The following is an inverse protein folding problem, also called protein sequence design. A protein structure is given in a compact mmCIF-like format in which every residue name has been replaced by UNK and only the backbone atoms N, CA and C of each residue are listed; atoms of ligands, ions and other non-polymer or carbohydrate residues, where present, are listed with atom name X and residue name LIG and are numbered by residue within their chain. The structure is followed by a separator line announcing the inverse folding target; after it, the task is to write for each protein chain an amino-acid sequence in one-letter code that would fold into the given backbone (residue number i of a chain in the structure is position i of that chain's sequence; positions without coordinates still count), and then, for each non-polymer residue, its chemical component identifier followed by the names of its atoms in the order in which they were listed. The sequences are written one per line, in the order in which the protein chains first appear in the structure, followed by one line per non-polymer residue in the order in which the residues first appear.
data_IF_228201386321
#
_entry.id   IF_228201386321
#
_cell.length_a   1.000
_cell.length_b   1.000
_cell.length_c   1.000
_cell.angle_alpha   90.00
_cell.angle_beta   90.00
_cell.angle_gamma   90.00
#
_symmetry.space_group_name_H-M   'P 1'
#
loop_
_entity.id
_entity.type
_entity.pdbx_description
1 polymer ?
#
# COMPACT_ATOMS: atom_id res chain seq x y z
N UNK A 1 43.69 19.82 -66.44
CA UNK A 1 45.34 19.95 -66.58
C UNK A 1 45.32 21.00 -65.93
N UNK A 2 46.23 20.95 -65.36
CA UNK A 2 47.58 21.55 -65.06
C UNK A 2 47.68 22.84 -63.91
N UNK A 3 47.75 22.52 -62.76
CA UNK A 3 48.49 23.12 -61.71
C UNK A 3 49.48 24.16 -61.89
N UNK A 4 49.92 24.68 -60.78
CA UNK A 4 50.74 25.73 -60.05
C UNK A 4 50.63 27.22 -59.82
N UNK A 5 51.01 27.78 -58.47
CA UNK A 5 51.69 28.08 -57.64
C UNK A 5 51.83 29.06 -56.80
N UNK A 6 51.68 28.35 -55.35
CA UNK A 6 52.57 29.29 -54.38
C UNK A 6 52.53 30.85 -54.22
N UNK A 7 51.75 31.33 -53.02
CA UNK A 7 52.23 31.80 -52.03
C UNK A 7 52.24 31.79 -50.72
N UNK A 8 52.89 31.93 -50.00
CA UNK A 8 52.46 31.77 -48.38
C UNK A 8 53.14 32.63 -47.89
N UNK A 9 52.74 33.54 -46.66
CA UNK A 9 53.29 33.78 -45.59
C UNK A 9 52.13 34.45 -44.55
N UNK A 10 52.35 33.57 -43.17
CA UNK A 10 52.29 34.27 -41.94
C UNK A 10 51.15 35.20 -41.44
N UNK A 11 50.80 35.31 -39.90
CA UNK A 11 50.63 34.16 -38.57
C UNK A 11 50.24 35.11 -37.78
N UNK A 12 49.13 34.50 -36.99
CA UNK A 12 48.79 34.45 -35.47
C UNK A 12 48.33 35.76 -35.03
N UNK A 13 47.28 36.47 -34.19
CA UNK A 13 46.98 36.30 -33.14
C UNK A 13 45.50 36.19 -32.52
N UNK A 14 45.45 36.17 -31.77
CA UNK A 14 44.33 35.31 -30.79
C UNK A 14 43.56 36.23 -30.11
N UNK A 15 42.13 35.84 -29.56
CA UNK A 15 41.61 35.97 -28.54
C UNK A 15 40.37 37.26 -28.97
N UNK A 16 39.35 37.03 -28.15
CA UNK A 16 37.64 37.50 -27.26
C UNK A 16 37.74 39.15 -27.88
N UNK A 17 35.93 39.48 -28.23
CA UNK A 17 35.64 40.42 -27.11
C UNK A 17 33.57 39.51 -27.33
N UNK A 18 32.95 39.28 -26.89
CA UNK A 18 31.06 39.54 -27.23
C UNK A 18 30.90 40.94 -26.88
N UNK A 19 29.57 40.71 -27.89
CA UNK A 19 28.63 41.84 -27.23
C UNK A 19 27.89 42.07 -28.79
N UNK A 20 26.54 41.29 -28.29
CA UNK A 20 25.24 41.78 -29.15
C UNK A 20 24.27 41.40 -28.44
N UNK A 21 23.34 42.79 -27.92
CA UNK A 21 22.01 42.58 -27.34
C UNK A 21 20.83 43.41 -28.45
N UNK A 22 20.09 42.43 -29.15
CA UNK A 22 18.56 43.30 -29.02
C UNK A 22 18.12 42.74 -30.18
N UNK A 23 16.58 42.46 -29.41
CA UNK A 23 14.71 43.02 -30.40
C UNK A 23 14.75 41.61 -31.39
N UNK A 24 13.61 41.33 -31.05
CA UNK A 24 12.56 40.91 -31.45
C UNK A 24 11.80 40.50 -30.51
N UNK A 25 10.45 41.01 -30.42
CA UNK A 25 9.32 41.28 -29.63
C UNK A 25 7.93 40.44 -30.25
N UNK A 26 7.50 39.94 -30.02
CA UNK A 26 5.59 39.77 -30.26
C UNK A 26 5.17 38.42 -30.48
N UNK A 27 3.95 37.92 -29.94
CA UNK A 27 2.53 37.05 -30.30
C UNK A 27 3.07 35.61 -30.04
N UNK A 28 2.64 35.20 -28.94
CA UNK A 28 1.62 34.53 -28.69
C UNK A 28 1.08 33.21 -29.36
N UNK A 29 1.70 31.95 -29.21
CA UNK A 29 1.01 30.85 -29.13
C UNK A 29 1.41 30.15 -27.77
N UNK A 30 0.21 29.49 -26.80
CA UNK A 30 0.29 28.88 -25.83
C UNK A 30 0.49 27.65 -26.25
N UNK A 31 1.54 26.86 -25.81
CA UNK A 31 1.48 25.17 -26.57
C UNK A 31 3.08 25.01 -26.01
N UNK A 32 3.41 24.64 -24.65
CA UNK A 32 4.60 24.00 -24.31
C UNK A 32 4.67 23.74 -22.92
N UNK A 33 3.60 22.26 -22.80
CA UNK A 33 4.06 21.76 -21.29
C UNK A 33 5.03 20.60 -21.95
N UNK A 34 6.27 21.64 -20.98
CA UNK A 34 7.67 20.83 -21.08
C UNK A 34 8.29 21.36 -20.09
N UNK A 35 7.89 21.59 -18.90
CA UNK A 35 9.25 21.99 -17.83
C UNK A 35 10.16 20.64 -17.74
N UNK A 36 11.49 21.68 -18.17
CA UNK A 36 12.24 20.47 -17.70
C UNK A 36 12.42 20.52 -16.87
N UNK A 37 13.12 18.98 -16.32
CA UNK A 37 13.02 18.39 -14.64
C UNK A 37 14.12 19.32 -13.86
N UNK A 38 13.42 20.17 -12.95
CA UNK A 38 13.95 20.85 -12.03
C UNK A 38 15.55 19.49 -11.16
N UNK A 39 16.59 20.39 -11.71
CA UNK A 39 17.77 19.24 -11.11
C UNK A 39 17.73 18.93 -10.14
N UNK A 40 17.12 19.34 -8.99
CA UNK A 40 17.83 19.38 -7.70
C UNK A 40 16.45 18.55 -6.60
N UNK A 41 15.18 17.92 -7.64
CA UNK A 41 14.46 17.31 -7.05
C UNK A 41 15.03 15.51 -8.02
N UNK A 42 15.43 15.19 -6.59
CA UNK A 42 15.31 13.32 -7.10
C UNK A 42 13.94 12.96 -6.99
N UNK A 43 13.54 12.97 -8.72
CA UNK A 43 12.49 11.86 -9.15
C UNK A 43 12.66 10.44 -8.66
N UNK A 44 12.20 9.67 -7.96
CA UNK A 44 11.51 8.45 -8.22
C UNK A 44 10.57 7.51 -9.03
N UNK A 45 10.56 6.63 -9.78
CA UNK A 45 9.15 5.87 -9.85
C UNK A 45 8.35 5.46 -8.85
N UNK A 46 7.23 5.55 -9.44
CA UNK A 46 6.00 4.92 -7.89
C UNK A 46 5.33 4.09 -8.70
N UNK A 47 5.31 2.79 -8.34
CA UNK A 47 4.20 1.74 -9.23
C UNK A 47 2.95 2.15 -8.00
N UNK A 48 1.89 1.85 -8.26
CA UNK A 48 0.80 2.23 -7.59
C UNK A 48 -0.62 1.20 -8.06
N UNK A 49 -1.66 1.08 -7.25
CA UNK A 49 -2.96 0.58 -7.66
C UNK A 49 -3.75 1.43 -7.77
N UNK A 50 -4.48 1.47 -8.99
CA UNK A 50 -5.45 2.17 -9.63
C UNK A 50 -6.87 1.07 -9.20
N UNK A 51 -7.80 1.37 -8.88
CA UNK A 51 -9.04 0.76 -8.74
C UNK A 51 -10.56 1.92 -8.66
N UNK A 52 -11.76 1.42 -9.16
CA UNK A 52 -12.87 1.71 -8.42
C UNK A 52 -12.83 1.56 -6.55
N UNK A 53 -13.40 2.05 -6.21
CA UNK A 53 -14.37 1.78 -4.57
C UNK A 53 -14.90 0.97 -4.62
N UNK A 54 -14.69 -0.50 -3.43
CA UNK A 54 -15.75 -1.50 -3.90
C UNK A 54 -17.01 -1.33 -3.25
N UNK A 55 -18.01 -1.74 -4.31
CA UNK A 55 -19.56 -1.57 -4.05
C UNK A 55 -20.46 -2.25 -3.81
N UNK A 56 -20.95 -3.44 -3.40
CA UNK A 56 -22.16 -3.76 -3.41
C UNK A 56 -23.28 -3.85 -4.50
N UNK A 57 -23.85 -5.20 -4.61
CA UNK A 57 -25.44 -5.12 -5.68
C UNK A 57 -26.05 -3.73 -5.50
N UNK A 58 -26.33 -3.12 -4.42
CA UNK A 58 -27.13 -2.03 -4.07
C UNK A 58 -26.33 -0.84 -4.62
N UNK A 59 -25.05 -1.06 -4.13
CA UNK A 59 -24.06 0.54 -4.00
C UNK A 59 -23.75 1.04 -3.12
N UNK A 60 -23.75 0.07 -1.60
CA UNK A 60 -23.23 0.68 -0.63
C UNK A 60 -21.99 -0.27 -0.57
N UNK A 61 -20.96 0.84 -0.11
CA UNK A 61 -19.75 0.75 0.21
C UNK A 61 -19.16 -0.71 0.85
N UNK A 62 -18.30 -1.61 0.62
CA UNK A 62 -18.27 -2.26 0.72
C UNK A 62 -16.75 -2.07 1.02
N UNK A 63 -16.18 -2.66 2.72
CA UNK A 63 -15.13 -2.54 3.50
C UNK A 63 -14.61 -4.04 3.40
N UNK A 64 -13.65 -4.05 3.70
CA UNK A 64 -12.29 -4.96 4.36
C UNK A 64 -12.56 -5.48 5.31
N UNK A 65 -13.01 -6.61 5.63
CA UNK A 65 -12.71 -7.06 7.32
C UNK A 65 -11.60 -8.17 7.51
N UNK A 66 -10.35 -7.60 7.90
CA UNK A 66 -9.30 -7.55 8.01
C UNK A 66 -9.04 -10.16 8.33
N UNK A 67 -10.01 -10.12 8.63
CA UNK A 67 -10.56 -11.84 8.14
C UNK A 67 -10.60 -12.13 7.22
N UNK A 68 -11.47 -11.40 6.33
CA UNK A 68 -11.52 -12.09 5.27
C UNK A 68 -10.46 -11.77 4.04
N UNK A 69 -8.83 -12.14 4.25
CA UNK A 69 -7.78 -12.07 3.50
C UNK A 69 -8.11 -11.60 1.68
N UNK A 70 -8.88 -12.50 1.71
CA UNK A 70 -9.24 -13.45 -0.13
C UNK A 70 -10.55 -12.49 -0.61
N UNK A 71 -10.91 -11.84 -0.10
CA UNK A 71 -12.37 -10.57 -1.13
C UNK A 71 -11.57 -10.18 -2.36
N UNK A 72 -12.30 -10.58 -3.07
CA UNK A 72 -12.03 -10.18 -5.07
C UNK A 72 -12.87 -8.65 -5.29
N UNK A 73 -12.04 -7.94 -5.40
CA UNK A 73 -12.87 -6.08 -5.96
C UNK A 73 -11.77 -5.96 -7.76
N UNK A 74 -13.37 -6.86 -8.24
CA UNK A 74 -12.93 -6.70 -9.54
C UNK A 74 -12.45 -4.82 -10.01
N UNK A 75 -11.35 -5.32 -11.43
CA UNK A 75 -11.07 -3.82 -11.79
C UNK A 75 -9.77 -3.12 -11.76
N UNK A 76 -8.97 -3.68 -10.80
CA UNK A 76 -8.06 -2.83 -10.30
C UNK A 76 -6.68 -3.12 -11.49
N UNK A 77 -6.00 -2.04 -11.30
CA UNK A 77 -4.87 -1.96 -12.24
C UNK A 77 -3.72 -1.79 -11.88
N UNK A 78 -2.44 -2.29 -12.25
CA UNK A 78 -1.62 -1.77 -11.59
C UNK A 78 -0.44 -0.91 -12.97
N UNK A 79 -0.09 0.48 -12.14
CA UNK A 79 0.57 1.25 -13.19
C UNK A 79 1.77 1.69 -12.32
N UNK A 80 2.84 1.83 -13.38
CA UNK A 80 4.20 2.51 -13.24
C UNK A 80 4.34 3.83 -13.92
N UNK A 81 4.64 4.93 -12.70
CA UNK A 81 4.83 6.39 -13.29
C UNK A 81 6.09 6.85 -12.95
N UNK A 82 6.55 7.23 -13.92
CA UNK A 82 8.43 7.12 -14.36
C UNK A 82 8.95 8.08 -13.10
N UNK A 83 7.86 9.10 -12.62
CA UNK A 83 8.49 10.45 -11.71
C UNK A 83 7.23 10.53 -10.94
N UNK A 84 7.13 10.71 -9.42
CA UNK A 84 6.15 11.76 -9.04
C UNK A 84 5.30 12.80 -9.09
N UNK A 85 5.77 13.37 -10.34
CA UNK A 85 4.89 14.73 -10.97
C UNK A 85 3.46 14.44 -11.31
N UNK A 86 2.71 15.34 -11.45
CA UNK A 86 1.11 14.90 -11.88
C UNK A 86 1.15 14.79 -13.26
N UNK A 87 2.27 15.53 -14.07
CA UNK A 87 2.17 15.79 -15.44
C UNK A 87 3.09 14.06 -16.06
N UNK A 88 3.81 13.74 -15.46
CA UNK A 88 4.57 12.17 -15.97
C UNK A 88 3.58 10.86 -16.27
N UNK A 89 3.98 10.57 -17.30
CA UNK A 89 3.06 9.00 -18.16
C UNK A 89 3.23 8.54 -17.14
N UNK A 90 2.41 7.63 -16.94
CA UNK A 90 1.80 6.07 -16.29
C UNK A 90 1.53 5.12 -17.35
N UNK A 91 2.22 4.25 -17.34
CA UNK A 91 2.84 2.67 -17.96
C UNK A 91 1.46 1.64 -16.86
N UNK A 92 0.48 1.07 -17.67
CA UNK A 92 -0.01 -0.17 -17.21
C UNK A 92 0.65 -1.36 -17.55
N UNK A 93 1.01 -2.03 -16.43
CA UNK A 93 2.12 -3.03 -16.41
C UNK A 93 1.44 -4.36 -16.02
N UNK A 94 0.22 -4.01 -15.58
CA UNK A 94 -0.58 -5.54 -15.59
C UNK A 94 -1.40 -5.94 -16.50
N UNK A 95 -2.11 -5.26 -17.38
CA UNK A 95 -3.20 -5.57 -18.17
C UNK A 95 -2.45 -6.55 -19.51
N UNK A 96 -1.27 -6.89 -19.60
CA UNK A 96 -0.34 -7.66 -20.39
C UNK A 96 -0.37 -9.07 -19.87
N UNK A 97 -1.43 -9.39 -18.58
CA UNK A 97 -1.19 -10.72 -18.11
C UNK A 97 -2.73 -11.40 -18.17
N UNK A 98 -3.62 -10.49 -19.05
CA UNK A 98 -5.17 -11.39 -19.15
C UNK A 98 -5.46 -10.81 -20.34
N UNK A 99 -6.92 -10.98 -20.65
CA UNK A 99 -7.86 -10.52 -22.19
C UNK A 99 -8.03 -9.09 -22.24
N UNK A 100 -8.06 -8.69 -23.10
CA UNK A 100 -8.70 -6.88 -23.21
C UNK A 100 -9.91 -7.24 -22.38
N UNK A 101 -9.71 -6.15 -21.69
CA UNK A 101 -11.47 -5.21 -20.91
C UNK A 101 -11.59 -6.68 -19.74
N UNK A 102 -10.88 -7.19 -19.06
CA UNK A 102 -10.58 -8.63 -18.27
C UNK A 102 -10.72 -7.05 -16.83
N UNK A 103 -11.64 -7.76 -16.20
CA UNK A 103 -11.74 -7.54 -14.46
C UNK A 103 -11.00 -8.25 -14.07
N UNK A 104 -9.88 -7.92 -13.63
CA UNK A 104 -8.79 -8.81 -12.74
C UNK A 104 -8.94 -7.73 -11.31
N UNK A 105 -8.04 -8.15 -10.27
CA UNK A 105 -7.84 -8.11 -9.05
C UNK A 105 -6.46 -7.60 -8.72
N UNK A 106 -5.95 -6.57 -8.03
CA UNK A 106 -4.18 -6.38 -7.54
C UNK A 106 -4.36 -5.75 -6.04
N UNK A 107 -3.23 -6.57 -5.37
CA UNK A 107 -3.30 -6.10 -4.22
C UNK A 107 -1.33 -6.40 -4.18
N UNK A 108 -0.85 -5.63 -2.71
CA UNK A 108 -0.43 -5.92 -1.82
C UNK A 108 1.29 -5.84 -3.15
N UNK A 109 1.49 -4.84 -2.92
CA UNK A 109 2.90 -4.20 -4.10
C UNK A 109 4.25 -4.69 -2.66
N UNK A 110 4.99 -5.13 -3.77
CA UNK A 110 6.19 -4.76 -2.94
C UNK A 110 7.47 -4.85 -3.62
N UNK A 111 8.83 -4.51 -3.52
CA UNK A 111 9.49 -3.94 -4.54
C UNK A 111 11.23 -4.82 -3.82
N UNK A 112 11.65 -5.29 -4.55
CA UNK A 112 12.92 -5.32 -4.18
C UNK A 112 14.43 -4.29 -3.74
N UNK A 113 15.00 -4.86 -3.03
CA UNK A 113 16.31 -4.11 -3.17
C UNK A 113 16.87 -3.01 -3.76
N UNK A 114 16.86 -3.65 -5.28
CA UNK A 114 17.57 -3.04 -5.91
C UNK A 114 16.66 -2.12 -7.10
N UNK A 115 15.15 -2.58 -6.22
CA UNK A 115 14.21 -1.37 -7.11
C UNK A 115 13.67 -1.64 -8.56
N UNK A 116 14.22 -2.58 -9.36
CA UNK A 116 13.96 -2.85 -10.81
C UNK A 116 13.21 -4.04 -10.45
N UNK A 117 12.11 -5.07 -9.74
CA UNK A 117 11.27 -6.01 -9.86
C UNK A 117 10.57 -5.58 -8.60
N UNK A 118 8.71 -5.73 -9.12
CA UNK A 118 7.84 -5.68 -7.94
C UNK A 118 7.18 -7.04 -8.19
N UNK A 119 6.91 -7.28 -6.93
CA UNK A 119 5.96 -8.30 -6.67
C UNK A 119 4.45 -7.87 -5.90
N UNK A 120 3.78 -8.68 -6.99
CA UNK A 120 2.43 -8.44 -6.25
C UNK A 120 1.19 -9.61 -5.94
N UNK A 121 0.38 -9.73 -5.63
CA UNK A 121 -0.87 -10.70 -5.82
C UNK A 121 -1.73 -10.40 -6.90
N UNK A 122 -2.32 -10.88 -7.49
CA UNK A 122 -3.17 -10.80 -8.44
C UNK A 122 -3.92 -11.67 -9.31
N UNK A 123 -5.65 -12.14 -8.81
CA UNK A 123 -6.54 -12.26 -8.62
C UNK A 123 -6.74 -12.43 -10.29
N UNK A 124 -7.25 -14.04 -11.45
CA UNK A 124 -7.81 -13.45 -12.30
C UNK A 124 -9.23 -13.12 -12.25
N UNK A 125 -10.03 -12.36 -13.44
CA UNK A 125 -11.24 -12.23 -13.42
C UNK A 125 -12.06 -13.30 -12.76
N UNK A 126 -13.47 -13.34 -12.22
CA UNK A 126 -14.00 -14.54 -11.92
C UNK A 126 -14.99 -14.94 -12.67
N UNK A 127 -15.42 -16.41 -13.13
CA UNK A 127 -15.71 -17.34 -14.08
C UNK A 127 -17.17 -16.88 -13.73
N UNK A 128 -18.39 -16.34 -14.42
CA UNK A 128 -19.34 -16.83 -14.39
C UNK A 128 -19.89 -18.06 -14.31
N UNK A 129 -21.18 -18.48 -13.18
CA UNK A 129 -21.70 -19.81 -13.15
C UNK A 129 -20.68 -20.55 -12.71
N UNK A 130 -19.43 -20.25 -12.60
CA UNK A 130 -18.51 -21.58 -12.13
C UNK A 130 -18.82 -21.60 -10.16
N UNK A 131 -18.20 -22.75 -10.06
CA UNK A 131 -18.78 -22.97 -8.42
C UNK A 131 -17.58 -22.43 -7.86
N UNK A 132 -17.33 -22.09 -7.08
CA UNK A 132 -16.03 -21.60 -5.90
C UNK A 132 -14.48 -22.53 -5.62
N UNK A 133 -15.09 -23.60 -5.88
CA UNK A 133 -14.00 -24.75 -6.51
C UNK A 133 -13.64 -24.82 -7.48
N UNK A 134 -14.17 -23.86 -8.66
CA UNK A 134 -13.61 -24.19 -10.19
C UNK A 134 -13.18 -22.67 -10.31
N UNK A 135 -13.39 -21.71 -9.23
CA UNK A 135 -12.88 -20.06 -9.56
C UNK A 135 -11.42 -19.99 -9.31
N UNK A 136 -10.96 -18.86 -10.18
CA UNK A 136 -9.65 -18.64 -9.63
C UNK A 136 -8.92 -18.51 -8.50
N UNK A 137 -8.17 -17.93 -8.53
CA UNK A 137 -7.21 -17.70 -7.09
C UNK A 137 -6.34 -16.88 -6.98
N UNK A 138 -5.74 -16.28 -5.97
CA UNK A 138 -4.89 -15.64 -6.13
C UNK A 138 -3.88 -15.75 -6.05
N UNK A 139 -2.72 -15.13 -6.75
CA UNK A 139 -1.56 -15.89 -7.40
C UNK A 139 -0.20 -14.42 -7.33
N UNK A 140 0.73 -14.92 -7.15
CA UNK A 140 1.67 -14.15 -6.89
C UNK A 140 2.59 -13.62 -8.44
N UNK A 141 2.55 -12.53 -8.58
CA UNK A 141 3.19 -12.05 -9.58
C UNK A 141 4.22 -11.11 -9.60
N UNK A 142 5.24 -11.10 -10.49
CA UNK A 142 6.55 -10.60 -10.25
C UNK A 142 6.52 -9.47 -11.90
N UNK A 143 6.73 -7.75 -12.35
CA UNK A 143 6.94 -7.32 -13.01
C UNK A 143 8.35 -6.77 -13.16
N UNK A 144 9.75 -7.21 -14.02
CA UNK A 144 10.51 -6.83 -14.25
C UNK A 144 10.68 -5.54 -14.85
N UNK A 145 11.22 -4.74 -14.33
CA UNK A 145 11.55 -3.16 -15.19
C UNK A 145 12.34 -3.10 -16.06
N UNK A 146 13.22 -4.13 -16.59
CA UNK A 146 14.14 -4.25 -17.22
C UNK A 146 14.20 -4.43 -18.05
N UNK A 147 13.63 -6.34 -18.18
CA UNK A 147 12.95 -6.58 -19.03
C UNK A 147 11.64 -6.51 -20.08
N UNK A 148 11.01 -5.39 -18.99
CA UNK A 148 9.47 -5.23 -19.27
C UNK A 148 8.81 -6.23 -19.04
N UNK A 149 8.72 -7.52 -18.52
CA UNK A 149 7.99 -8.94 -18.69
C UNK A 149 7.32 -8.63 -17.61
N UNK A 150 6.01 -9.09 -17.51
CA UNK A 150 5.29 -9.24 -16.71
C UNK A 150 4.98 -11.28 -16.62
N UNK A 151 4.85 -11.67 -15.36
CA UNK A 151 5.36 -13.41 -14.99
C UNK A 151 4.24 -13.76 -13.91
N UNK A 152 4.06 -15.12 -13.71
CA UNK A 152 2.94 -15.82 -12.80
C UNK A 152 4.35 -16.38 -12.20
N UNK A 153 4.70 -15.91 -10.82
CA UNK A 153 5.53 -16.86 -10.08
C UNK A 153 5.89 -18.31 -10.26
N UNK A 154 4.12 -19.08 -9.66
CA UNK A 154 4.35 -20.25 -10.17
C UNK A 154 3.80 -20.28 -11.10
N UNK A 155 4.59 -21.49 -12.38
CA UNK A 155 3.90 -21.03 -13.79
C UNK A 155 2.87 -22.16 -14.16
N UNK A 156 2.77 -23.32 -13.49
CA UNK A 156 1.87 -24.63 -13.09
C UNK A 156 0.60 -24.06 -12.79
N UNK A 157 -0.75 -23.91 -14.03
CA UNK A 157 -1.71 -23.72 -13.91
C UNK A 157 -2.07 -24.34 -12.56
N UNK A 158 -1.84 -25.94 -12.21
CA UNK A 158 -2.14 -27.00 -11.87
C UNK A 158 -1.91 -26.59 -10.56
N UNK A 159 -0.73 -26.43 -10.25
CA UNK A 159 0.13 -25.81 -8.74
C UNK A 159 -0.32 -24.63 -7.86
N UNK A 160 -0.22 -23.24 -9.32
CA UNK A 160 -1.15 -22.02 -9.03
C UNK A 160 -2.39 -21.99 -8.15
N UNK A 161 -3.18 -22.32 -8.33
CA UNK A 161 -4.39 -22.76 -7.94
C UNK A 161 -4.49 -23.77 -6.84
N UNK A 162 -3.83 -24.59 -6.56
CA UNK A 162 -3.50 -24.96 -5.50
C UNK A 162 -4.18 -24.10 -3.79
N UNK A 163 -3.61 -22.61 -4.18
CA UNK A 163 -4.07 -22.22 -2.35
C UNK A 163 -3.86 -20.55 -3.28
N UNK A 164 -4.35 -19.30 -1.78
CA UNK A 164 -4.86 -18.43 -2.18
C UNK A 164 -3.33 -17.85 -1.74
N UNK A 165 -2.52 -17.48 -2.66
CA UNK A 165 -0.96 -16.48 -2.21
C UNK A 165 -1.24 -15.07 -2.54
N UNK A 166 -0.98 -14.35 -1.00
CA UNK A 166 -1.25 -13.24 -1.12
C UNK A 166 0.05 -12.20 -0.37
N UNK A 167 -0.02 -10.62 -0.01
CA UNK A 167 1.19 -10.42 0.67
C UNK A 167 2.69 -10.78 0.15
N UNK A 168 2.85 -10.69 -0.94
CA UNK A 168 4.11 -11.53 -1.07
C UNK A 168 5.46 -10.30 -1.09
N UNK A 169 6.49 -10.49 -0.13
CA UNK A 169 7.75 -9.77 0.29
C UNK A 169 9.20 -10.45 -0.56
N UNK A 170 9.89 -9.78 -0.92
CA UNK A 170 11.38 -10.38 -1.11
C UNK A 170 11.94 -10.37 0.07
N UNK A 171 12.89 -11.56 0.36
CA UNK A 171 13.84 -11.91 1.39
C UNK A 171 15.62 -11.33 0.80
N UNK A 172 16.30 -11.06 2.02
CA UNK A 172 17.38 -10.41 1.48
C UNK A 172 18.33 -11.37 1.15
N UNK A 173 18.05 -12.70 0.77
CA UNK A 173 18.80 -13.84 -0.23
C UNK A 173 17.76 -14.45 -1.63
N UNK A 174 16.85 -13.23 -1.93
CA UNK A 174 16.27 -13.49 -2.89
C UNK A 174 15.01 -13.90 -3.03
N UNK A 175 14.83 -15.33 -2.17
CA UNK A 175 13.53 -15.75 -1.67
C UNK A 175 12.30 -14.83 -1.93
N UNK A 176 11.23 -15.40 -1.90
CA UNK A 176 9.94 -14.79 -1.61
C UNK A 176 9.33 -15.81 -0.43
N UNK A 177 9.29 -13.94 0.59
CA UNK A 177 7.81 -14.38 1.50
C UNK A 177 6.65 -14.33 1.35
N UNK A 178 5.25 -15.03 1.29
CA UNK A 178 3.96 -14.61 1.11
C UNK A 178 3.15 -15.41 2.34
N UNK A 179 1.97 -14.98 2.58
CA UNK A 179 0.90 -15.39 3.46
C UNK A 179 -0.24 -16.36 2.04
N UNK A 180 -0.22 -17.82 2.57
CA UNK A 180 -1.29 -18.78 1.62
C UNK A 180 -1.92 -19.43 2.48
N UNK A 181 -3.01 -20.29 1.71
CA UNK A 181 -3.58 -20.94 2.37
C UNK A 181 -2.87 -22.65 2.01
N UNK A 182 -1.83 -22.90 1.50
CA UNK A 182 -1.06 -23.86 0.99
C UNK A 182 -0.73 -25.08 2.13
N UNK A 183 -1.59 -25.02 3.01
CA UNK A 183 -0.88 -26.22 4.31
C UNK A 183 -0.82 -27.71 3.89
N UNK A 184 0.05 -27.60 2.98
CA UNK A 184 0.31 -29.18 2.23
C UNK A 184 1.01 -30.02 3.94
N UNK A 185 1.96 -28.95 4.07
CA UNK A 185 2.84 -29.88 5.83
C UNK A 185 1.91 -30.24 6.71
N UNK A 186 0.74 -29.31 7.13
CA UNK A 186 -0.22 -29.80 8.05
C UNK A 186 -0.69 -30.61 7.45
N UNK A 187 -1.67 -30.37 6.53
CA UNK A 187 -2.23 -31.92 5.75
C UNK A 187 -1.42 -33.18 5.99
N UNK A 188 0.11 -33.57 5.56
CA UNK A 188 0.97 -34.41 5.97
C UNK A 188 0.87 -34.97 6.91
N UNK A 189 1.13 -34.36 8.55
CA UNK A 189 1.54 -34.64 9.50
C UNK A 189 -0.16 -35.19 10.37
N UNK A 190 -1.05 -34.49 9.27
CA UNK A 190 -2.70 -35.18 9.72
C UNK A 190 -2.53 -36.45 9.52
N UNK A 191 -2.21 -36.76 8.08
CA UNK A 191 -2.35 -38.34 7.73
C UNK A 191 -1.30 -38.87 8.69
N UNK A 192 -0.14 -38.45 9.12
CA UNK A 192 0.44 -39.53 9.77
C UNK A 192 0.30 -39.99 10.86
N UNK A 193 -0.26 -38.81 11.85
CA UNK A 193 -1.03 -39.22 12.71
C UNK A 193 -2.20 -39.56 13.41
N UNK A 194 -2.47 -40.41 12.05
CA UNK A 194 -4.31 -40.95 11.69
C UNK A 194 -4.99 -39.97 12.22
N UNK A 195 -5.41 -39.29 12.02
CA UNK A 195 -6.29 -37.85 11.79
C UNK A 195 -7.13 -37.80 10.78
N UNK A 196 -8.31 -37.85 10.89
CA UNK A 196 -8.98 -37.02 9.26
C UNK A 196 -8.19 -35.50 8.96
N UNK A 197 -8.22 -35.42 7.73
CA UNK A 197 -8.24 -34.06 6.93
C UNK A 197 -8.85 -33.29 7.55
N UNK A 198 -8.39 -32.34 8.04
CA UNK A 198 -9.41 -31.17 8.18
C UNK A 198 -8.78 -30.29 7.06
N UNK A 199 -9.79 -29.62 6.61
CA UNK A 199 -9.66 -28.41 6.22
C UNK A 199 -9.08 -27.14 6.63
N UNK A 200 -8.00 -26.88 7.13
CA UNK A 200 -7.58 -25.40 7.75
C UNK A 200 -8.46 -24.77 7.91
N UNK A 201 -9.40 -24.24 8.26
CA UNK A 201 -10.40 -23.10 8.18
C UNK A 201 -9.91 -22.38 9.40
N UNK A 202 -9.87 -21.07 9.17
CA UNK A 202 -9.89 -20.71 10.48
C UNK A 202 -10.68 -20.68 11.57
N UNK A 203 -10.54 -20.60 12.74
CA UNK A 203 -10.87 -20.88 14.19
C UNK A 203 -12.29 -20.08 13.97
N UNK A 204 -12.81 -19.37 13.38
CA UNK A 204 -14.32 -19.36 12.78
C UNK A 204 -15.22 -20.32 12.16
N UNK A 205 -14.19 -21.23 11.51
CA UNK A 205 -14.27 -22.03 10.15
C UNK A 205 -15.49 -21.67 8.88
N UNK A 206 -15.15 -20.07 8.72
CA UNK A 206 -15.69 -19.46 7.64
C UNK A 206 -14.75 -19.64 6.22
N UNK A 207 -13.62 -19.52 6.30
CA UNK A 207 -12.52 -19.10 5.21
C UNK A 207 -11.36 -19.87 5.57
N UNK A 208 -10.37 -20.84 4.99
CA UNK A 208 -9.61 -21.37 4.94
C UNK A 208 -7.73 -20.40 5.42
N UNK A 209 -7.51 -21.05 6.33
CA UNK A 209 -6.53 -19.87 7.04
C UNK A 209 -5.32 -19.80 6.19
N UNK A 210 -4.52 -18.77 5.92
CA UNK A 210 -3.63 -17.57 5.37
C UNK A 210 -2.46 -18.17 6.52
N UNK A 211 -1.30 -18.84 5.98
CA UNK A 211 -0.21 -18.93 7.35
C UNK A 211 1.26 -18.76 6.16
N UNK A 212 2.20 -18.26 6.61
CA UNK A 212 3.78 -17.87 6.41
C UNK A 212 4.50 -18.84 5.29
N UNK A 213 4.65 -18.61 4.11
CA UNK A 213 5.32 -19.69 3.47
C UNK A 213 6.85 -18.71 2.84
N UNK A 214 7.54 -19.48 2.19
CA UNK A 214 8.54 -19.59 1.33
C UNK A 214 8.92 -20.10 0.21
N UNK A 215 9.33 -19.38 -0.64
CA UNK A 215 9.60 -20.37 -1.93
C UNK A 215 10.62 -19.49 -3.15
N UNK A 216 11.71 -20.28 -3.22
CA UNK A 216 12.23 -19.71 -4.77
C UNK A 216 11.88 -18.75 -5.32
N UNK A 217 12.56 -18.18 -6.12
CA UNK A 217 12.75 -16.89 -6.94
C UNK A 217 11.42 -17.10 -8.47
N UNK A 218 11.72 -18.35 -8.81
CA UNK A 218 11.24 -19.32 -9.80
C UNK A 218 10.02 -20.01 -9.13
N UNK A 219 9.51 -19.84 -8.37
CA UNK A 219 8.37 -20.80 -7.34
C UNK A 219 8.05 -22.00 -6.99
N UNK A 220 9.65 -22.63 -6.71
CA UNK A 220 9.65 -23.70 -6.64
C UNK A 220 10.10 -23.79 -5.17
N UNK A 221 10.36 -25.19 -4.12
CA UNK A 221 10.48 -25.30 -2.92
C UNK A 221 9.97 -24.51 -2.41
N UNK A 222 8.45 -24.56 -2.42
CA UNK A 222 7.61 -23.89 -1.48
C UNK A 222 7.71 -24.56 -0.17
N UNK A 223 7.79 -23.74 0.72
CA UNK A 223 7.85 -24.22 2.15
C UNK A 223 6.87 -23.40 3.36
N UNK A 224 6.57 -23.89 3.91
CA UNK A 224 5.48 -23.75 5.38
C UNK A 224 6.40 -23.22 6.41
N UNK A 225 5.92 -22.10 6.97
CA UNK A 225 6.89 -21.09 7.64
C UNK A 225 6.31 -21.01 9.06
N UNK A 226 4.81 -20.89 9.26
CA UNK A 226 3.89 -21.05 10.10
C UNK A 226 2.74 -21.35 10.53
N UNK A 227 2.31 -21.54 11.29
CA UNK A 227 1.31 -22.63 11.67
C UNK A 227 -0.06 -22.57 12.59
N UNK A 228 -0.15 -21.45 12.32
CA UNK A 228 -1.48 -20.75 12.90
C UNK A 228 -2.86 -21.50 12.54
N UNK A 229 -3.33 -21.58 13.79
CA UNK A 229 -5.16 -21.94 13.34
C UNK A 229 -6.14 -20.90 12.58
N UNK A 230 -5.82 -19.63 12.56
CA UNK A 230 -6.07 -18.72 11.99
C UNK A 230 -5.47 -18.08 11.06
N UNK A 231 -5.17 -16.56 11.09
CA UNK A 231 -4.57 -16.16 9.81
C UNK A 231 -3.03 -15.42 10.46
N UNK A 232 -2.02 -15.85 9.51
CA UNK A 232 -0.48 -14.86 9.82
C UNK A 232 -0.49 -14.14 8.65
N UNK A 233 -0.79 -12.65 8.44
CA UNK A 233 -0.91 -11.68 7.30
C UNK A 233 -0.35 -10.85 7.25
N UNK A 234 -0.07 -10.05 6.33
CA UNK A 234 0.88 -8.82 6.00
C UNK A 234 2.10 -8.85 6.48
N UNK A 235 2.67 -9.87 6.16
CA UNK A 235 4.12 -10.03 6.76
C UNK A 235 4.95 -8.97 5.84
N UNK A 236 6.14 -8.00 7.04
CA UNK A 236 7.46 -7.53 6.45
C UNK A 236 8.63 -7.81 6.57
N UNK A 237 9.56 -7.79 5.84
CA UNK A 237 11.18 -8.27 6.43
C UNK A 237 11.42 -6.75 7.00
N UNK A 238 11.76 -7.28 8.16
CA UNK A 238 12.79 -6.44 8.64
C UNK A 238 14.39 -6.04 8.40
N UNK A 239 15.12 -4.96 8.38
CA UNK A 239 16.35 -4.29 8.64
C UNK A 239 17.45 -5.35 8.85
N UNK A 240 16.79 -6.22 10.22
CA UNK A 240 17.28 -7.22 11.28
C UNK A 240 17.38 -8.71 10.50
N UNK A 241 16.53 -8.45 9.17
CA UNK A 241 16.47 -10.17 8.67
C UNK A 241 15.17 -10.87 9.22
N UNK A 242 14.59 -10.72 10.71
CA UNK A 242 12.99 -10.97 10.58
C UNK A 242 12.44 -10.65 10.32
N UNK A 243 11.07 -11.65 10.24
CA UNK A 243 10.20 -11.44 9.32
C UNK A 243 8.59 -10.90 10.57
N UNK A 244 8.24 -9.80 10.58
CA UNK A 244 7.21 -9.19 11.31
C UNK A 244 5.87 -9.42 10.63
N UNK A 245 5.10 -9.84 11.52
CA UNK A 245 3.92 -9.96 10.65
C UNK A 245 2.58 -9.58 11.61
N UNK A 246 1.13 -9.60 10.90
CA UNK A 246 -0.40 -9.45 12.07
C UNK A 246 -0.69 -10.72 12.19
N UNK A 247 -0.71 -11.91 13.10
CA UNK A 247 -1.55 -13.13 13.81
C UNK A 247 -2.55 -12.43 14.29
N UNK A 248 -3.54 -13.00 13.82
CA UNK A 248 -5.02 -13.68 14.41
C UNK A 248 -4.87 -14.29 15.38
N UNK A 249 -5.11 -14.10 16.51
CA UNK A 249 -5.64 -15.37 17.35
C UNK A 249 -7.04 -15.28 17.57
N UNK A 250 -7.88 -15.97 17.51
CA UNK A 250 -9.18 -16.40 18.32
C UNK A 250 -9.31 -17.51 19.52
N UNK A 251 -7.95 -17.60 19.72
CA UNK A 251 -8.19 -18.92 20.81
C UNK A 251 -8.74 -18.55 21.98
N UNK A 252 -9.66 -19.13 22.27
CA UNK A 252 -10.05 -18.93 24.28
C UNK A 252 -10.53 -17.48 24.50
N UNK A 253 -10.43 -16.66 24.94
CA UNK A 253 -10.46 -15.13 24.98
C UNK A 253 -9.61 -13.97 24.50
N UNK A 254 -9.28 -14.26 23.29
CA UNK A 254 -8.61 -13.69 22.83
C UNK A 254 -8.92 -13.99 21.16
N UNK A 255 -9.35 -12.38 20.64
CA UNK A 255 -9.79 -12.44 19.40
C UNK A 255 -9.41 -11.15 18.98
N UNK A 256 -8.14 -10.87 18.28
CA UNK A 256 -6.94 -9.80 17.99
C UNK A 256 -6.11 -10.53 16.88
N UNK A 257 -5.81 -9.59 16.28
CA UNK A 257 -4.54 -9.42 15.28
C UNK A 257 -3.33 -8.49 16.05
N UNK A 258 -2.38 -9.72 16.70
CA UNK A 258 -1.77 -9.38 17.34
C UNK A 258 -0.10 -9.45 16.27
N UNK A 259 1.04 -8.24 16.52
CA UNK A 259 2.40 -8.52 16.40
C UNK A 259 2.72 -9.58 16.73
N UNK A 260 3.66 -10.25 15.34
CA UNK A 260 4.64 -11.78 15.48
C UNK A 260 5.80 -11.77 15.13
N UNK A 261 6.89 -12.14 16.10
CA UNK A 261 7.80 -12.01 14.37
C UNK A 261 8.15 -13.85 14.42
N UNK A 262 8.91 -14.14 13.27
CA UNK A 262 9.71 -15.38 12.97
C UNK A 262 10.74 -15.19 12.32
N UNK A 263 11.28 -16.16 12.64
CA UNK A 263 13.01 -15.75 11.54
C UNK A 263 12.35 -16.44 9.92
N UNK A 264 12.94 -16.42 9.06
CA UNK A 264 13.00 -16.75 7.51
C UNK A 264 12.60 -18.31 7.47
N UNK A 265 13.52 -19.26 8.34
CA UNK A 265 13.39 -20.44 8.46
C UNK A 265 12.45 -21.05 9.49
N UNK A 266 11.25 -20.46 9.95
CA UNK A 266 10.21 -20.55 10.60
C UNK A 266 10.93 -21.28 12.37
N UNK A 267 12.01 -20.71 12.75
CA UNK A 267 12.52 -20.68 14.14
C UNK A 267 11.61 -18.90 14.73
N UNK A 268 12.23 -19.62 15.73
CA UNK A 268 11.80 -18.12 16.75
C UNK A 268 10.43 -17.38 16.66
N UNK A 269 10.02 -18.18 16.07
CA UNK A 269 8.47 -17.58 16.74
C UNK A 269 8.00 -17.17 17.86
N UNK A 270 7.44 -15.96 18.35
CA UNK A 270 7.10 -15.15 19.49
C UNK A 270 6.61 -13.88 19.08
N UNK A 271 5.73 -13.62 20.06
CA UNK A 271 4.65 -12.57 20.35
C UNK A 271 5.68 -11.17 20.51
N UNK A 272 5.23 -10.41 20.14
CA UNK A 272 5.97 -8.64 19.67
C UNK A 272 4.99 -7.93 20.85
N UNK A 273 3.88 -7.45 19.85
CA UNK A 273 3.08 -6.17 20.64
C UNK A 273 1.84 -6.42 20.17
N UNK A 274 1.20 -6.35 21.24
CA UNK A 274 -0.92 -5.88 20.89
C UNK A 274 -1.73 -6.22 21.80
N UNK A 275 -1.50 -7.65 22.27
CA UNK A 275 -2.87 -8.59 23.00
C UNK A 275 -3.36 -7.83 23.93
N UNK A 276 -3.09 -6.77 24.87
CA UNK A 276 -3.51 -5.64 25.80
C UNK A 276 -4.10 -4.32 25.20
N UNK A 277 -3.78 -4.46 23.79
CA UNK A 277 -4.16 -2.60 23.21
C UNK A 277 -4.81 -2.48 22.13
N UNK A 278 -5.49 -3.27 21.81
CA UNK A 278 -6.58 -2.85 20.87
C UNK A 278 -7.46 -1.88 21.44
N UNK A 279 -8.27 -1.99 22.81
CA UNK A 279 -8.99 -1.21 23.23
C UNK A 279 -8.44 0.42 22.79
N UNK A 280 -9.40 1.32 22.15
CA UNK A 280 -8.65 2.77 21.86
C UNK A 280 -10.42 3.71 21.94
N UNK A 281 -10.45 4.68 22.74
CA UNK A 281 -11.11 5.84 23.04
C UNK A 281 -11.59 6.13 21.30
N UNK A 282 -12.48 6.60 20.97
CA UNK A 282 -13.21 7.08 19.78
C UNK A 282 -13.83 8.75 20.28
N UNK A 283 -14.14 8.83 21.41
CA UNK A 283 -14.56 10.24 22.18
C UNK A 283 -14.49 10.02 23.36
N UNK A 284 -13.84 11.19 23.82
CA UNK A 284 -13.52 11.11 25.19
C UNK A 284 -15.03 11.50 26.00
N UNK A 285 -15.90 12.49 25.38
CA UNK A 285 -17.21 12.37 25.91
C UNK A 285 -18.00 11.87 26.61
N UNK A 286 -18.29 10.57 25.41
CA UNK A 286 -18.98 9.81 25.24
C UNK A 286 -18.76 8.74 26.06
N UNK A 287 -17.06 8.12 26.29
CA UNK A 287 -16.26 6.89 26.85
C UNK A 287 -16.52 5.79 25.88
N UNK A 288 -17.01 6.39 24.46
CA UNK A 288 -17.17 5.09 23.63
C UNK A 288 -16.00 4.80 23.24
N UNK A 289 -15.36 3.13 23.35
CA UNK A 289 -14.10 2.42 22.81
C UNK A 289 -14.86 1.39 21.89
N UNK A 290 -13.33 1.96 21.14
CA UNK A 290 -13.50 0.76 20.22
C UNK A 290 -12.21 -0.17 19.87
N UNK A 291 -12.31 -1.38 19.51
CA UNK A 291 -11.21 -2.44 19.23
C UNK A 291 -10.52 -2.61 18.27
N UNK A 292 -9.51 -1.66 17.74
CA UNK A 292 -8.41 -1.91 16.45
C UNK A 292 -8.07 -3.46 16.62
N UNK A 293 -7.35 -3.56 15.37
CA UNK A 293 -6.86 -5.24 14.42
C UNK A 293 -5.50 -4.25 14.24
N UNK A 294 -4.42 -4.88 14.76
CA UNK A 294 -3.47 -4.33 14.24
C UNK A 294 -2.99 -5.02 13.05
N UNK A 295 -3.39 -4.03 11.56
CA UNK A 295 -2.89 -4.26 10.69
C UNK A 295 -1.95 -3.86 9.42
N UNK A 296 -1.28 -4.66 8.72
CA UNK A 296 -0.42 -3.80 7.68
C UNK A 296 0.57 -3.14 8.26
N UNK A 297 1.48 -3.74 8.92
CA UNK A 297 3.21 -3.09 9.42
C UNK A 297 3.94 -2.64 8.23
N UNK A 298 4.81 -1.25 8.50
CA UNK A 298 5.99 -1.34 7.90
C UNK A 298 6.76 -0.99 9.26
N UNK A 299 8.04 -0.83 8.64
CA UNK A 299 9.34 -0.36 9.25
C UNK A 299 10.16 1.02 8.69
N UNK A 300 10.46 1.69 9.82
CA UNK A 300 11.07 2.92 9.61
C UNK A 300 12.17 2.87 9.75
N UNK A 301 12.81 3.69 8.96
CA UNK A 301 14.51 4.00 9.26
C UNK A 301 14.85 4.05 10.98
N UNK A 302 14.07 4.55 11.77
CA UNK A 302 14.55 4.52 13.08
C UNK A 302 14.62 3.43 13.48
N UNK A 303 13.83 2.35 13.20
CA UNK A 303 13.63 0.88 13.56
C UNK A 303 12.23 0.93 14.22
N UNK A 304 11.23 1.80 14.49
CA UNK A 304 10.12 1.58 14.76
C UNK A 304 9.19 1.29 13.80
N UNK A 305 7.94 1.04 13.85
CA UNK A 305 7.35 0.45 13.43
C UNK A 305 5.65 1.37 12.92
N UNK A 306 5.55 1.95 11.78
CA UNK A 306 3.80 2.40 11.41
C UNK A 306 2.85 0.73 11.33
N UNK A 307 1.89 1.13 11.98
CA UNK A 307 0.90 0.54 11.80
C UNK A 307 -0.75 1.47 11.11
N UNK A 308 -1.20 0.78 10.24
CA UNK A 308 -2.38 0.43 9.86
C UNK A 308 -3.73 0.12 10.46
N UNK A 309 -3.96 0.62 11.63
CA UNK A 309 -5.06 -0.34 12.74
C UNK A 309 -6.48 -0.35 11.93
N UNK A 310 -7.10 -1.68 11.96
CA UNK A 310 -8.67 -1.55 11.31
C UNK A 310 -9.29 -1.99 12.56
N UNK A 311 -11.01 -1.86 12.14
CA UNK A 311 -11.72 -2.41 13.11
C UNK A 311 -12.54 -3.62 11.87
N UNK A 312 -13.15 -5.10 12.37
CA UNK A 312 -13.66 -5.61 12.24
C UNK A 312 -15.03 -4.90 11.07
N UNK A 313 -15.18 -4.18 11.55
CA UNK A 313 -16.68 -3.69 10.94
C UNK A 313 -16.81 -2.42 10.54
N UNK A 314 -15.68 -1.45 10.39
CA UNK A 314 -15.78 -0.66 9.82
C UNK A 314 -16.19 -0.26 8.35
N UNK A 315 -17.19 0.89 8.69
CA UNK A 315 -18.10 1.31 7.23
C UNK A 315 -17.10 2.40 6.19
N UNK A 316 -15.94 2.33 7.07
CA UNK A 316 -14.58 3.57 6.64
C UNK A 316 -13.59 2.58 5.74
N UNK A 317 -13.10 3.56 4.40
CA UNK A 317 -11.76 2.80 3.75
C UNK A 317 -10.96 3.77 4.25
N UNK A 318 -9.62 2.89 5.10
CA UNK A 318 -8.74 3.33 5.56
C UNK A 318 -8.75 4.28 6.77
N UNK A 319 -7.76 4.65 7.40
CA UNK A 319 -7.23 4.77 9.00
C UNK A 319 -6.41 5.33 9.46
N UNK A 320 -5.59 5.68 10.33
CA UNK A 320 -5.01 6.40 10.92
C UNK A 320 -3.49 5.73 10.95
N UNK A 321 -2.05 6.41 10.86
CA UNK A 321 -1.21 6.14 10.63
C UNK A 321 -0.56 5.90 12.40
N UNK A 322 -0.41 4.95 13.07
CA UNK A 322 -0.17 4.46 14.52
C UNK A 322 1.40 4.17 14.25
N UNK A 323 2.33 4.96 14.83
CA UNK A 323 3.63 4.43 15.26
C UNK A 323 3.90 3.96 17.17
N UNK A 324 4.55 2.83 16.58
CA UNK A 324 4.83 1.87 17.55
C UNK A 324 6.42 1.90 18.16
N UNK A 325 6.89 1.31 19.47
CA UNK A 325 8.11 1.39 19.72
C UNK A 325 8.10 -0.07 20.02
N UNK A 326 7.95 -1.24 19.38
CA UNK A 326 8.17 -2.48 19.74
C UNK A 326 9.45 -3.07 20.27
N UNK A 327 10.37 -2.38 20.34
CA UNK A 327 11.73 -2.42 21.01
C UNK A 327 12.14 -1.99 21.90
N UNK A 328 11.22 -1.10 23.08
CA UNK A 328 11.10 -1.26 24.02
C UNK A 328 9.65 -1.43 24.80
N UNK A 329 8.53 -2.11 24.02
CA UNK A 329 7.41 -1.79 24.84
C UNK A 329 6.76 -3.31 24.09
N UNK A 330 6.08 -3.91 25.17
CA UNK A 330 4.91 -5.17 24.53
C UNK A 330 3.12 -4.95 24.12
N UNK A 331 3.19 -4.04 24.99
CA UNK A 331 1.70 -3.26 24.64
C UNK A 331 1.98 -2.06 25.29
N UNK A 332 0.78 -1.05 25.14
CA UNK A 332 0.76 0.38 24.81
C UNK A 332 1.01 1.45 26.07
N UNK A 333 1.10 0.02 27.48
CA UNK A 333 1.16 0.84 28.83
C UNK A 333 2.80 -0.19 29.16
N UNK A 334 3.09 -1.64 28.41
CA UNK A 334 3.98 -2.16 29.20
C UNK A 334 5.05 -2.63 28.76
N UNK A 335 5.94 -1.73 29.24
CA UNK A 335 7.76 -1.55 28.85
C UNK A 335 8.28 -2.94 29.09
N UNK A 336 9.60 -3.12 28.16
CA UNK A 336 10.50 -4.13 28.12
C UNK A 336 11.63 -3.93 29.12
N UNK A 337 12.32 -4.12 29.76
CA UNK A 337 13.18 -4.65 30.86
C UNK A 337 12.96 -3.03 31.73
N UNK A 338 14.61 -2.11 31.39
CA UNK A 338 14.65 -0.51 32.04
C UNK A 338 13.79 0.65 31.10
N UNK A 339 13.53 0.20 30.46
CA UNK A 339 12.54 1.38 29.69
C UNK A 339 11.89 2.10 30.46
N UNK A 340 11.68 3.33 30.54
CA UNK A 340 11.44 3.79 32.06
C UNK A 340 9.91 3.64 31.68
N UNK A 341 8.95 3.53 33.27
CA UNK A 341 7.84 3.64 32.95
C UNK A 341 6.92 5.16 33.21
N UNK A 342 7.63 5.90 32.67
CA UNK A 342 7.35 7.62 32.36
C UNK A 342 6.68 7.77 31.23
N UNK A 343 6.47 6.74 29.80
CA UNK A 343 6.12 6.62 28.95
C UNK A 343 4.84 6.56 29.12
N UNK A 344 4.01 7.56 28.66
CA UNK A 344 2.22 7.32 28.86
C UNK A 344 1.36 6.91 27.77
N UNK A 345 1.87 6.69 26.79
CA UNK A 345 1.15 5.67 25.68
C UNK A 345 2.41 5.64 24.58
N UNK A 346 2.50 4.63 24.18
CA UNK A 346 3.46 3.74 22.97
C UNK A 346 3.11 3.89 21.62
N UNK A 347 1.53 4.20 21.47
CA UNK A 347 0.85 4.37 20.19
C UNK A 347 0.25 5.99 20.19
N UNK A 348 1.11 6.48 19.01
CA UNK A 348 1.00 8.00 18.60
C UNK A 348 0.97 8.01 16.92
N UNK A 349 -0.17 8.84 16.98
CA UNK A 349 -1.16 8.98 15.71
C UNK A 349 0.40 9.79 14.95
N UNK A 350 0.44 9.42 13.54
CA UNK A 350 2.06 10.17 12.75
C UNK A 350 1.27 10.90 11.35
N UNK A 351 -0.19 10.71 11.45
CA UNK A 351 -1.29 11.75 10.19
C UNK A 351 -0.93 13.04 10.45
N UNK A 352 -0.67 13.97 9.51
CA UNK A 352 -0.92 15.44 9.23
C UNK A 352 -2.68 15.30 9.60
N UNK A 353 -3.12 16.09 10.86
CA UNK A 353 -4.57 16.69 11.29
C UNK A 353 -4.84 15.57 12.40
N UNK A 354 -6.40 15.72 12.18
CA UNK A 354 -7.29 15.08 13.14
C UNK A 354 -7.85 13.73 12.58
N UNK A 355 -7.25 12.73 12.67
CA UNK A 355 -7.81 11.25 11.75
C UNK A 355 -8.84 11.02 12.91
N UNK A 356 -9.79 10.59 12.41
CA UNK A 356 -11.10 9.79 13.13
C UNK A 356 -10.75 8.09 13.00
N UNK A 357 -10.27 7.35 14.18
CA UNK A 357 -10.62 5.83 14.17
C UNK A 357 -11.68 5.21 14.04
N UNK A 358 -13.01 5.78 14.53
CA UNK A 358 -14.44 5.62 13.88
C UNK A 358 -14.79 5.61 12.76
N UNK A 359 -16.23 5.23 12.23
CA UNK A 359 -17.41 5.82 11.25
C UNK A 359 -17.26 6.96 11.34
N UNK A 360 -17.45 7.34 9.74
CA UNK A 360 -17.75 8.64 9.45
C UNK A 360 -16.78 10.12 9.37
N UNK A 361 -17.10 11.23 8.94
CA UNK A 361 -16.10 12.31 8.33
C UNK A 361 -14.56 12.08 9.63
N UNK A 362 -13.74 11.96 8.62
CA UNK A 362 -12.42 12.58 9.23
C UNK A 362 -11.94 13.26 8.93
N UNK A 363 -11.41 14.73 9.38
CA UNK A 363 -10.78 15.75 9.09
C UNK A 363 -9.22 15.60 8.40
N UNK A 364 -9.02 15.10 8.33
CA UNK A 364 -7.42 14.66 8.68
C UNK A 364 -7.23 14.17 7.34
N UNK A 365 -8.55 13.46 7.03
CA UNK A 365 -8.19 12.19 5.59
C UNK A 365 -8.36 11.34 6.42
N UNK A 366 -8.23 10.36 5.26
CA UNK A 366 -7.76 8.54 5.94
C UNK A 366 -6.81 8.02 4.88
N UNK A 367 -5.76 7.15 5.57
CA UNK A 367 -4.65 6.48 5.22
C UNK A 367 -5.09 4.85 4.26
N UNK A 368 -4.70 4.20 3.45
CA UNK A 368 -4.93 3.31 3.28
C UNK A 368 -3.38 2.09 3.32
N UNK A 369 -2.44 2.89 3.01
CA UNK A 369 -1.34 2.06 2.55
C UNK A 369 -0.37 2.99 2.94
N UNK A 370 1.48 3.10 3.55
CA UNK A 370 2.62 3.16 3.48
C UNK A 370 3.32 3.03 3.49
N UNK A 371 4.46 3.44 2.77
CA UNK A 371 5.95 3.28 1.95
C UNK A 371 6.93 4.08 3.03
N UNK A 372 7.31 3.50 3.79
CA UNK A 372 8.74 4.08 4.18
C UNK A 372 9.86 4.58 3.61
N UNK A 373 10.50 5.60 2.86
CA UNK A 373 11.82 6.27 2.07
C UNK A 373 12.77 5.83 3.01
N UNK A 374 14.25 4.70 2.13
CA UNK A 374 15.25 4.05 2.78
C UNK A 374 16.00 5.12 2.80
N UNK A 375 16.23 6.14 1.55
CA UNK A 375 17.13 7.27 1.14
C UNK A 375 17.93 8.06 2.33
N UNK A 376 17.58 7.58 3.49
CA UNK A 376 17.86 8.84 4.76
C UNK A 376 16.53 10.35 5.18
N UNK A 377 16.07 10.58 4.51
CA UNK A 377 15.27 11.66 4.43
C UNK A 377 14.00 11.74 5.15
N UNK A 378 13.09 10.46 5.70
CA UNK A 378 12.41 10.28 6.62
C UNK A 378 11.34 10.66 6.07
N UNK A 379 11.11 10.19 4.56
CA UNK A 379 10.01 10.83 3.92
C UNK A 379 9.04 9.29 3.88
N UNK A 380 8.00 9.52 4.03
CA UNK A 380 6.87 8.21 3.55
C UNK A 380 6.34 8.51 2.38
N UNK A 381 5.99 7.56 1.52
CA UNK A 381 4.81 7.58 0.61
C UNK A 381 3.68 6.80 0.88
N UNK A 382 2.76 7.40 0.78
CA UNK A 382 0.99 7.38 1.59
C UNK A 382 0.20 7.44 0.46
N UNK A 383 -1.14 6.10 0.53
CA UNK A 383 -2.31 6.27 0.35
C UNK A 383 -2.86 7.15 1.19
N UNK A 384 -3.85 8.04 0.51
CA UNK A 384 -4.08 8.98 1.44
C UNK A 384 -5.90 9.40 0.42
N UNK A 385 -6.97 9.76 1.40
CA UNK A 385 -8.04 10.14 1.04
C UNK A 385 -8.18 11.16 1.75
N UNK A 386 -8.75 12.39 0.78
CA UNK A 386 -9.38 13.69 1.57
C UNK A 386 -10.59 13.11 2.47
N UNK A 387 -10.95 14.30 3.67
CA UNK A 387 -12.72 14.15 4.09
C UNK A 387 -13.43 14.74 2.81
N UNK A 388 -14.11 13.63 2.06
CA UNK A 388 -14.99 13.85 1.51
C UNK A 388 -16.60 13.95 2.56
N UNK A 389 -17.10 15.22 2.45
CA UNK A 389 -19.31 15.04 2.94
C UNK A 389 -19.25 15.12 1.54
N UNK A 390 -20.03 13.75 1.47
CA UNK A 390 -21.73 13.69 0.50
C UNK A 390 -22.54 14.62 0.79
N UNK A 391 -23.02 15.50 0.30
CA UNK A 391 -24.24 15.56 0.36
C UNK A 391 -25.44 15.00 0.15
N UNK A 392 -25.95 14.41 1.09
CA UNK A 392 -27.21 13.39 0.88
C UNK A 392 -28.67 14.04 0.81
N UNK A 393 -28.56 15.26 0.09
CA UNK A 393 -29.68 16.10 -0.35
C UNK A 393 -29.44 16.79 -2.00
N UNK A 394 -29.49 15.43 -2.37
CA UNK A 394 -30.48 16.03 -3.75
C UNK A 394 -30.49 14.64 -4.89
N UNK A 395 -31.59 14.03 -4.01
CA UNK A 395 -32.41 12.97 -4.71
C UNK A 395 -33.35 13.32 -4.28
N UNK A 396 -33.93 14.34 -4.29
CA UNK A 396 -35.48 14.97 -4.44
C UNK A 396 -35.87 15.86 -5.48
N UNK A 397 -36.83 15.22 -6.78
CA UNK A 397 -37.56 15.98 -7.85
C UNK A 397 -38.63 17.04 -7.11
N UNK A 398 -38.34 18.04 -7.29
CA UNK A 398 -39.15 18.74 -6.97
C UNK A 398 -38.69 20.46 -6.97
N UNK A 399 -38.30 20.92 -8.09
CA UNK A 399 -37.72 22.32 -8.42
C UNK A 399 -39.38 23.33 -8.54
N UNK A 400 -39.60 23.60 -7.22
CA UNK A 400 -40.95 24.42 -6.81
C UNK A 400 -40.25 26.04 -6.94
N UNK A 401 -40.10 27.12 -8.19
CA UNK A 401 -39.69 28.28 -8.10
C UNK A 401 -40.39 29.03 -6.59
N UNK A 402 -40.23 29.43 -6.05
CA UNK A 402 -39.47 30.14 -5.47
C UNK A 402 -39.78 30.61 -3.41
N UNK A 403 -38.91 32.01 -3.69
CA UNK A 403 -38.48 32.16 -2.13
C UNK A 403 -38.03 31.68 -0.78
N UNK A 404 -36.81 32.23 -0.81
CA UNK A 404 -36.26 33.51 -0.09
C UNK A 404 -34.91 33.29 0.19
N UNK A 405 -34.14 34.25 0.01
CA UNK A 405 -32.59 34.41 0.59
C UNK A 405 -32.40 34.20 2.53
N UNK A 406 -31.62 32.90 2.64
CA UNK A 406 -31.24 32.70 3.81
C UNK A 406 -30.06 31.92 3.73
N UNK A 407 -28.80 32.21 3.46
CA UNK A 407 -27.58 31.50 4.06
C UNK A 407 -27.30 30.01 3.74
N UNK A 408 -27.07 29.91 2.43
CA UNK A 408 -25.73 28.69 2.39
C UNK A 408 -24.47 29.30 2.95
N UNK A 409 -24.12 28.87 3.84
CA UNK A 409 -22.76 28.84 3.87
C UNK A 409 -22.12 27.38 3.38
N UNK A 410 -21.49 28.11 1.86
CA UNK A 410 -20.42 27.59 1.30
C UNK A 410 -19.31 27.00 1.91
N UNK A 411 -18.55 26.20 2.94
CA UNK A 411 -17.86 26.02 3.55
C UNK A 411 -17.13 25.07 2.26
N UNK A 412 -16.48 26.08 1.14
CA UNK A 412 -15.57 25.86 0.02
C UNK A 412 -14.12 25.59 0.90
N UNK A 413 -13.46 24.64 0.71
CA UNK A 413 -12.31 23.99 1.13
C UNK A 413 -11.09 25.35 0.90
N UNK A 414 -10.80 25.70 2.18
CA UNK A 414 -10.12 26.79 2.10
C UNK A 414 -8.75 26.64 2.32
N UNK A 415 -8.48 27.47 1.44
CA UNK A 415 -7.03 27.39 0.13
C UNK A 415 -5.91 27.96 1.11
N UNK A 416 -6.54 28.65 2.12
CA UNK A 416 -5.84 29.54 2.68
C UNK A 416 -4.98 28.23 4.13
N UNK A 417 -5.65 27.39 4.03
CA UNK A 417 -4.98 26.06 5.31
C UNK A 417 -3.55 25.78 4.64
N UNK A 418 -3.79 25.18 3.36
CA UNK A 418 -2.90 24.60 2.61
C UNK A 418 -2.15 26.14 2.00
N UNK A 419 -1.96 27.31 2.42
CA UNK A 419 -1.36 28.22 2.24
C UNK A 419 -0.18 28.07 3.24
N UNK A 420 -0.59 28.00 4.51
CA UNK A 420 0.30 27.90 5.54
C UNK A 420 1.52 27.04 5.76
N UNK A 421 1.81 25.99 4.78
CA UNK A 421 2.04 24.98 4.84
C UNK A 421 3.45 24.90 3.78
N UNK A 422 4.87 25.09 4.82
CA UNK A 422 5.92 25.41 3.93
C UNK A 422 6.26 24.92 3.32
N UNK A 423 6.46 25.53 2.01
CA UNK A 423 6.70 24.74 0.73
C UNK A 423 7.80 23.52 0.25
N UNK A 424 8.45 23.22 1.43
CA UNK A 424 9.36 21.82 1.50
C UNK A 424 8.65 20.59 2.03
N UNK A 425 7.15 20.75 2.24
CA UNK A 425 6.16 20.24 2.12
C UNK A 425 5.47 20.19 1.63
N UNK A 426 5.30 20.58 0.46
CA UNK A 426 4.68 20.06 -0.32
C UNK A 426 5.06 19.73 -2.00
N UNK A 427 3.89 18.77 -1.82
CA UNK A 427 4.08 17.62 -2.54
C UNK A 427 2.68 17.47 -3.23
N UNK A 428 2.20 18.01 -4.10
CA UNK A 428 0.34 18.67 -4.24
C UNK A 428 0.46 18.00 -5.44
N UNK A 429 -0.25 16.03 -5.92
CA UNK A 429 -0.95 15.93 -6.89
C UNK A 429 -2.65 16.59 -6.92
N UNK A 430 -2.95 17.12 -7.53
CA UNK A 430 -4.38 17.24 -8.08
C UNK A 430 -4.64 17.12 -9.58
N UNK A 431 -5.86 15.57 -9.50
CA UNK A 431 -6.35 15.57 -10.42
C UNK A 431 -7.94 16.06 -10.27
N UNK A 432 -8.65 16.88 -11.65
CA UNK A 432 -9.81 16.89 -11.59
C UNK A 432 -10.67 15.98 -11.83
N UNK A 433 -11.32 15.65 -10.77
CA UNK A 433 -12.54 14.40 -11.36
C UNK A 433 -12.13 12.97 -11.65
N UNK A 434 -11.80 12.48 -10.09
CA UNK A 434 -11.42 11.13 -10.22
C UNK A 434 -11.60 10.43 -8.79
N UNK A 435 -12.46 9.81 -8.24
CA UNK A 435 -12.65 8.89 -7.41
C UNK A 435 -11.58 7.91 -6.79
N UNK A 436 -10.61 8.07 -7.21
CA UNK A 436 -9.26 7.40 -6.75
C UNK A 436 -8.30 8.10 -5.69
N UNK A 437 -7.97 7.21 -4.82
CA UNK A 437 -7.28 7.36 -3.07
C UNK A 437 -5.82 8.19 -3.84
N UNK A 438 -5.27 8.90 -3.57
CA UNK A 438 -3.89 9.57 -3.81
C UNK A 438 -2.51 9.25 -2.88
N UNK A 439 -1.63 9.58 -3.35
CA UNK A 439 -0.47 9.63 -2.69
C UNK A 439 0.33 10.96 -2.71
N UNK A 440 1.10 11.05 -1.21
CA UNK A 440 1.42 12.01 -0.87
C UNK A 440 2.51 11.57 -0.37
N UNK A 441 4.28 12.61 -0.48
CA UNK A 441 5.34 12.52 0.01
C UNK A 441 5.62 13.28 1.29
N UNK A 442 5.32 12.65 2.25
CA UNK A 442 5.65 13.82 3.49
C UNK A 442 6.91 13.22 4.08
N UNK A 443 7.74 14.66 4.42
CA UNK A 443 9.38 14.77 4.54
C UNK A 443 8.89 15.11 6.39
N UNK A 444 9.80 14.16 7.10
CA UNK A 444 9.43 14.76 8.90
C UNK A 444 10.88 15.59 8.98
#
# INVERSE_FOLDING_TARGET
MKQNWTQRYKSIYTILLSAFTLMACSDGDISGDSQTPDPSVVDFPIAFVQRSLPVDEDGQLETADPREPFTFNAGAKLYLKERASPTASSLDISSAGFDTDALYDIKDIAVNDEGNKILFAMHAPEIEDADDDEQPTWNIWQYDYLDQTLLRIIQSDTIAEEGQDIAPQYLPDGNILFSSTRQRSSKAILIDEGKTQFVALDEDQDEPSAVLHVMDDDGTNIRQITFNQSHDLNPIVLRNGKILFSRWDHAGNSNGFDLYQVDPDGHHLHFVYGKHSHETLLDETSGDTETLQFTTPSELPSGEIILLPQRYDSESIGTDLLLIDINNFTETSQPIGSASASLMSTQTSLAFGDVSLGDGPSVGGRFKHVFPLWDGSDRLLISWSDCRLINAETDATDIEEDADDHAMEKYAFMEEAMDSTHEEARLIFRPMNTDIGYTFVHKK
#
